data_IF_572770972449
#
_entry.id   IF_572770972449
#
_cell.length_a   1.000
_cell.length_b   1.000
_cell.length_c   1.000
_cell.angle_alpha   90.00
_cell.angle_beta   90.00
_cell.angle_gamma   90.00
#
_symmetry.space_group_name_H-M   'P 1'
#
loop_
_entity.id
_entity.type
_entity.pdbx_description
1 polymer ?
#
# COMPACT_ATOMS: atom_id res chain seq x y z
N UNK A 1 -16.83 53.95 -12.29
CA UNK A 1 -16.04 52.84 -12.62
C UNK A 1 -15.64 52.31 -11.35
N UNK A 2 -15.92 51.65 -11.25
CA UNK A 2 -16.19 50.18 -10.26
C UNK A 2 -15.39 48.85 -10.65
N UNK A 3 -14.25 49.07 -10.60
CA UNK A 3 -13.16 47.83 -10.57
C UNK A 3 -13.90 46.56 -9.28
N UNK A 4 -14.40 45.32 -10.37
CA UNK A 4 -14.55 43.97 -9.31
C UNK A 4 -13.41 43.87 -9.57
N UNK A 5 -12.80 43.47 -8.47
CA UNK A 5 -11.50 42.60 -8.66
C UNK A 5 -12.07 41.17 -8.38
N UNK A 6 -12.29 40.49 -9.13
CA UNK A 6 -12.42 38.89 -8.88
C UNK A 6 -11.37 38.39 -8.22
N UNK A 7 -11.29 37.75 -6.82
CA UNK A 7 -10.30 37.00 -6.34
C UNK A 7 -10.72 35.92 -6.98
N UNK A 8 -10.04 35.30 -7.72
CA UNK A 8 -9.71 33.93 -7.90
C UNK A 8 -8.93 33.02 -7.05
N UNK A 9 -9.71 32.36 -5.92
CA UNK A 9 -9.65 31.43 -4.93
C UNK A 9 -9.04 30.14 -5.76
N UNK A 10 -7.89 30.36 -6.26
CA UNK A 10 -6.93 29.09 -5.98
C UNK A 10 -7.04 27.71 -5.24
N UNK A 11 -8.45 27.21 -4.69
CA UNK A 11 -8.88 26.55 -4.45
C UNK A 11 -7.21 25.52 -4.85
N UNK A 12 -6.75 24.86 -4.15
CA UNK A 12 -5.54 24.03 -4.43
C UNK A 12 -6.21 22.67 -4.05
N UNK A 13 -6.64 21.90 -5.13
CA UNK A 13 -7.48 20.79 -4.86
C UNK A 13 -6.27 19.90 -4.55
N UNK A 14 -6.16 19.75 -3.08
CA UNK A 14 -5.56 18.51 -2.54
C UNK A 14 -6.03 17.15 -2.71
N UNK A 15 -5.42 16.41 -3.78
CA UNK A 15 -5.91 15.61 -4.49
C UNK A 15 -6.42 14.51 -3.63
N UNK A 16 -7.03 13.58 -3.64
CA UNK A 16 -7.59 12.60 -3.08
C UNK A 16 -6.70 11.61 -2.99
N UNK A 17 -6.10 11.66 -1.58
CA UNK A 17 -4.48 10.63 -1.53
C UNK A 17 -5.73 9.39 -0.46
N UNK A 18 -5.35 8.45 -1.70
CA UNK A 18 -5.31 6.71 -1.14
C UNK A 18 -4.35 6.40 -0.47
N UNK A 19 -4.34 6.54 1.03
CA UNK A 19 -3.73 5.57 1.97
C UNK A 19 -3.61 3.88 1.98
N UNK A 20 -2.55 3.22 1.67
CA UNK A 20 -2.36 1.60 1.42
C UNK A 20 -1.80 1.24 2.73
N UNK A 21 -2.20 0.46 3.82
CA UNK A 21 -1.28 0.40 5.11
C UNK A 21 -1.34 -0.68 5.34
N UNK A 22 -0.50 -1.87 5.05
CA UNK A 22 -0.39 -2.96 5.18
C UNK A 22 0.60 -2.96 6.19
N UNK A 23 0.56 -4.36 7.27
CA UNK A 23 1.44 -4.51 8.22
C UNK A 23 1.75 -6.10 8.24
N UNK A 24 3.19 -6.23 7.84
CA UNK A 24 3.83 -7.02 7.64
C UNK A 24 4.76 -7.86 8.84
N UNK A 25 4.45 -9.34 9.55
CA UNK A 25 4.82 -9.73 10.26
C UNK A 25 6.27 -10.39 10.10
N UNK A 26 7.35 -10.20 10.85
CA UNK A 26 8.35 -11.30 10.23
C UNK A 26 8.49 -12.67 10.62
N UNK A 27 7.99 -13.17 11.39
CA UNK A 27 7.22 -14.37 11.76
C UNK A 27 6.65 -15.18 10.44
N UNK A 28 5.47 -14.16 9.98
CA UNK A 28 4.48 -14.61 9.02
C UNK A 28 5.22 -14.45 7.38
N UNK A 29 6.74 -14.20 7.52
CA UNK A 29 6.87 -13.94 6.19
C UNK A 29 8.19 -15.20 6.24
N UNK A 30 8.45 -15.33 7.41
CA UNK A 30 9.60 -17.01 7.59
C UNK A 30 8.60 -17.77 7.45
N UNK A 31 7.69 -17.84 7.86
CA UNK A 31 6.77 -19.00 7.78
C UNK A 31 6.26 -19.36 6.07
N UNK A 32 6.12 -18.52 5.45
CA UNK A 32 6.28 -18.55 4.30
C UNK A 32 7.57 -19.59 3.45
N UNK A 33 8.61 -18.49 3.88
CA UNK A 33 9.90 -19.06 3.51
C UNK A 33 10.13 -20.56 3.84
N UNK A 34 9.72 -21.20 5.03
CA UNK A 34 10.42 -22.27 5.36
C UNK A 34 9.36 -23.28 4.60
N UNK A 35 7.85 -22.83 4.40
CA UNK A 35 6.73 -23.56 4.58
C UNK A 35 6.49 -23.44 2.73
N UNK A 36 6.79 -22.31 2.23
CA UNK A 36 6.75 -22.40 0.54
C UNK A 36 4.97 -21.97 0.51
N UNK A 37 4.25 -21.91 1.58
CA UNK A 37 2.58 -22.03 1.55
C UNK A 37 2.15 -19.95 1.77
N UNK A 38 1.64 -19.62 0.78
CA UNK A 38 1.12 -18.32 0.67
C UNK A 38 0.85 -18.03 2.00
N UNK A 39 0.28 -17.43 2.76
CA UNK A 39 -0.49 -16.30 3.31
C UNK A 39 -0.83 -15.10 2.98
N UNK A 40 -2.26 -14.92 3.24
CA UNK A 40 -3.27 -13.87 3.30
C UNK A 40 -3.57 -13.05 4.02
N UNK A 41 -2.69 -11.74 4.02
CA UNK A 41 -3.16 -10.62 5.38
C UNK A 41 -4.08 -9.55 5.01
N UNK A 42 -4.86 -8.72 5.75
CA UNK A 42 -5.15 -7.43 5.97
C UNK A 42 -4.52 -6.89 5.10
N UNK A 43 -5.59 -5.88 4.53
CA UNK A 43 -4.97 -4.67 3.78
C UNK A 43 -5.76 -3.86 4.12
N UNK A 44 -5.68 -2.73 5.00
CA UNK A 44 -6.32 -1.42 4.93
C UNK A 44 -5.93 -0.30 3.86
N UNK A 45 -7.10 0.17 3.36
CA UNK A 45 -6.91 1.54 2.58
C UNK A 45 -7.80 2.47 3.28
N UNK A 46 -7.33 3.51 3.46
CA UNK A 46 -8.54 5.04 3.23
C UNK A 46 -8.34 5.22 1.99
N UNK A 47 -10.24 5.01 1.88
CA UNK A 47 -10.14 5.99 0.52
C UNK A 47 -11.00 7.34 0.09
N UNK A 48 -10.70 8.79 -0.06
CA UNK A 48 -11.44 9.74 -0.02
C UNK A 48 -12.85 9.52 -0.35
N UNK A 49 -13.86 9.80 0.37
CA UNK A 49 -15.52 10.08 -0.09
C UNK A 49 -15.69 11.70 -0.51
N UNK A 50 -16.65 12.04 -1.23
CA UNK A 50 -17.64 13.13 -1.24
C UNK A 50 -18.13 14.26 0.17
N UNK A 51 -18.70 13.30 0.68
CA UNK A 51 -19.42 13.39 2.58
C UNK A 51 -19.34 12.85 3.17
N UNK A 52 -19.75 12.67 4.38
CA UNK A 52 -20.08 11.72 5.02
C UNK A 52 -21.27 10.56 5.17
N UNK A 53 -22.37 11.64 4.21
CA UNK A 53 -23.41 11.12 3.84
C UNK A 53 -23.68 10.46 2.21
N UNK A 54 -22.54 11.15 1.62
CA UNK A 54 -22.44 10.15 0.26
C UNK A 54 -21.72 9.20 0.50
N UNK A 55 -20.56 8.34 1.35
CA UNK A 55 -19.39 7.85 1.73
C UNK A 55 -19.98 6.18 0.96
N UNK A 56 -20.54 5.92 1.89
CA UNK A 56 -21.41 4.56 1.43
C UNK A 56 -22.06 3.88 0.60
N UNK A 57 -22.72 4.88 -0.38
CA UNK A 57 -22.92 4.98 -1.80
C UNK A 57 -21.95 5.11 -2.61
N UNK A 58 -20.95 5.86 -2.30
CA UNK A 58 -19.97 5.84 -3.61
C UNK A 58 -18.70 4.86 -3.60
N UNK A 59 -18.57 4.78 -1.87
CA UNK A 59 -17.54 3.25 -1.82
C UNK A 59 -17.86 1.97 -2.24
N UNK A 60 -19.35 2.09 -1.91
CA UNK A 60 -19.89 0.65 -2.04
C UNK A 60 -20.10 0.86 -4.13
N UNK A 61 -20.11 1.70 -4.76
CA UNK A 61 -19.63 1.75 -6.39
C UNK A 61 -17.97 1.44 -6.39
N UNK A 62 -17.15 1.71 -5.87
CA UNK A 62 -15.66 1.29 -5.96
C UNK A 62 -15.88 -0.21 -5.82
N UNK A 63 -16.17 -0.16 -4.34
CA UNK A 63 -16.12 -1.86 -4.51
C UNK A 63 -16.68 -3.06 -5.48
N UNK A 64 -17.67 -2.22 -5.75
CA UNK A 64 -18.88 -3.04 -7.29
C UNK A 64 -17.89 -3.39 -8.33
N UNK A 65 -17.30 -2.34 -8.85
CA UNK A 65 -16.09 -2.12 -10.18
C UNK A 65 -15.08 -2.84 -9.56
N UNK A 66 -14.36 -2.78 -8.39
CA UNK A 66 -13.52 -3.57 -7.93
C UNK A 66 -13.55 -5.35 -7.90
N UNK A 67 -15.00 -5.53 -7.24
CA UNK A 67 -15.19 -7.15 -7.58
C UNK A 67 -15.14 -7.47 -9.07
N UNK A 68 -15.49 -6.75 -9.56
CA UNK A 68 -15.76 -7.52 -11.08
C UNK A 68 -13.76 -7.67 -11.77
N UNK A 69 -13.17 -7.45 -11.32
CA UNK A 69 -12.33 -7.47 -11.47
C UNK A 69 -11.35 -9.00 -10.88
N UNK A 70 -12.52 -9.21 -9.55
CA UNK A 70 -11.46 -9.79 -8.69
C UNK A 70 -11.10 -9.53 -7.30
N UNK A 71 -11.27 -8.48 -7.38
CA UNK A 71 -10.69 -7.54 -6.19
C UNK A 71 -11.73 -7.07 -4.63
N UNK A 72 -11.76 -7.84 -3.89
CA UNK A 72 -13.04 -8.21 -3.09
C UNK A 72 -12.46 -7.16 -1.77
N UNK A 73 -13.18 -6.40 -1.08
CA UNK A 73 -12.81 -5.61 -0.11
C UNK A 73 -14.39 -5.36 0.67
N UNK A 74 -14.57 -5.06 1.81
CA UNK A 74 -15.66 -4.89 2.75
C UNK A 74 -15.01 -3.17 3.44
N UNK A 75 -16.55 -2.58 3.22
CA UNK A 75 -16.12 -1.23 4.01
C UNK A 75 -16.09 -1.34 5.52
N UNK A 76 -15.25 -0.58 6.11
CA UNK A 76 -15.24 -0.91 7.94
C UNK A 76 -15.90 0.27 8.51
N UNK A 77 -15.77 1.12 7.64
CA UNK A 77 -15.89 2.86 8.66
C UNK A 77 -16.01 4.09 7.60
N UNK A 78 -17.04 4.69 7.49
CA UNK A 78 -16.87 6.00 6.80
C UNK A 78 -16.61 6.93 8.34
N UNK A 79 -15.47 8.05 7.83
CA UNK A 79 -15.12 9.05 9.31
C UNK A 79 -15.28 10.59 8.71
N UNK A 80 -15.59 11.65 8.80
CA UNK A 80 -15.27 13.23 8.45
C UNK A 80 -13.75 13.02 8.76
N UNK A 81 -13.10 14.11 7.79
CA UNK A 81 -12.18 14.19 7.51
C UNK A 81 -11.61 15.32 8.39
N UNK A 82 -10.64 15.70 9.16
CA UNK A 82 -10.22 16.85 10.29
C UNK A 82 -10.82 18.08 9.31
N UNK A 83 -10.56 18.87 7.92
CA UNK A 83 -10.88 19.51 7.73
C UNK A 83 -12.62 19.68 7.39
N UNK A 84 -13.30 18.80 8.05
CA UNK A 84 -14.88 18.58 8.06
C UNK A 84 -15.65 18.87 6.28
N UNK A 85 -14.69 18.94 5.54
CA UNK A 85 -15.25 19.11 3.73
C UNK A 85 -15.19 17.84 3.32
N UNK A 86 -14.68 16.38 3.68
CA UNK A 86 -14.55 15.54 2.66
C UNK A 86 -15.07 14.47 3.77
N UNK A 87 -15.37 12.98 3.34
CA UNK A 87 -15.07 11.73 4.60
C UNK A 87 -13.80 11.11 3.90
N UNK A 88 -13.26 10.25 4.91
CA UNK A 88 -12.51 9.22 4.55
C UNK A 88 -13.38 7.54 4.92
N UNK A 89 -13.57 6.14 3.60
CA UNK A 89 -14.07 5.00 3.99
C UNK A 89 -12.72 4.38 4.52
N UNK A 90 -12.67 3.82 5.09
CA UNK A 90 -11.35 2.54 5.50
C UNK A 90 -12.11 1.46 5.10
N UNK A 91 -11.61 0.94 4.04
CA UNK A 91 -11.65 -0.67 3.37
C UNK A 91 -10.83 -1.37 3.86
N UNK A 92 -11.09 -2.45 4.00
CA UNK A 92 -10.58 -3.77 4.34
C UNK A 92 -10.21 -4.54 3.02
N UNK A 93 -8.69 -4.60 2.37
CA UNK A 93 -8.50 -5.80 1.66
C UNK A 93 -7.91 -6.74 2.09
N UNK A 94 -7.87 -8.51 0.84
CA UNK A 94 -7.19 -8.71 1.32
C UNK A 94 -5.80 -8.56 0.37
N UNK A 95 -4.29 -9.21 0.94
CA UNK A 95 -3.06 -9.39 0.63
C UNK A 95 -2.67 -10.77 0.26
N UNK A 96 -2.02 -10.83 -0.69
CA UNK A 96 -1.64 -11.79 -0.13
C UNK A 96 0.32 -12.02 -0.35
N UNK A 97 0.70 -12.99 0.78
CA UNK A 97 2.64 -13.30 1.03
C UNK A 97 2.86 -14.46 0.10
N UNK A 98 3.55 -14.36 -0.95
CA UNK A 98 3.96 -15.94 -1.48
C UNK A 98 5.63 -15.42 -1.49
N UNK A 99 6.44 -16.85 -1.75
CA UNK A 99 7.41 -16.90 -2.55
C UNK A 99 7.30 -16.38 -3.90
N UNK A 100 8.54 -15.93 -4.22
CA UNK A 100 9.06 -15.23 -5.94
C UNK A 100 9.88 -16.39 -6.57
N UNK A 101 8.89 -17.60 -7.23
CA UNK A 101 9.17 -18.55 -8.08
C UNK A 101 10.06 -18.31 -9.36
N UNK A 102 11.03 -18.32 -10.11
CA UNK A 102 12.19 -17.79 -10.83
C UNK A 102 11.18 -18.23 -12.02
N UNK A 103 9.95 -18.93 -12.55
CA UNK A 103 9.18 -19.45 -13.46
C UNK A 103 8.07 -19.36 -13.21
N UNK A 104 7.33 -18.72 -12.50
CA UNK A 104 6.28 -18.62 -11.99
C UNK A 104 5.38 -17.18 -12.53
N UNK A 105 4.69 -17.43 -13.79
CA UNK A 105 3.67 -16.04 -13.89
C UNK A 105 2.83 -16.24 -12.86
N UNK A 106 3.26 -15.38 -11.71
CA UNK A 106 2.38 -14.82 -10.22
C UNK A 106 1.71 -13.52 -10.58
N UNK A 107 0.53 -13.86 -10.59
CA UNK A 107 -0.04 -12.52 -10.92
C UNK A 107 -0.18 -12.44 -9.65
N UNK A 108 -0.21 -10.85 -8.89
CA UNK A 108 -0.77 -10.81 -7.45
C UNK A 108 -2.27 -10.87 -7.48
N UNK A 109 -2.61 -11.40 -6.20
CA UNK A 109 -3.96 -11.84 -5.83
C UNK A 109 -4.54 -10.98 -4.99
N UNK A 110 -6.28 -10.19 -5.32
CA UNK A 110 -6.27 -8.88 -4.54
C UNK A 110 -5.66 -7.80 -5.27
N UNK A 111 -6.00 -6.62 -4.75
CA UNK A 111 -5.36 -5.66 -5.28
C UNK A 111 -3.69 -5.38 -5.44
N UNK A 112 -2.90 -5.65 -4.61
CA UNK A 112 -1.41 -5.94 -4.77
C UNK A 112 -0.84 -7.54 -4.09
N UNK A 113 0.15 -7.50 -3.90
CA UNK A 113 0.73 -8.58 -3.58
C UNK A 113 2.19 -8.36 -2.65
N UNK A 114 2.67 -9.47 -2.06
CA UNK A 114 3.52 -8.96 -1.61
C UNK A 114 4.84 -10.54 -2.10
N UNK A 115 5.99 -10.55 -2.92
CA UNK A 115 6.54 -11.15 -2.60
C UNK A 115 7.90 -11.22 -2.48
N UNK A 116 8.28 -12.84 -1.65
CA UNK A 116 9.24 -12.96 -1.04
C UNK A 116 10.09 -13.52 -2.02
N UNK A 117 11.71 -13.51 -1.95
CA UNK A 117 12.45 -13.78 -3.02
C UNK A 117 13.51 -14.41 -2.10
N UNK A 118 14.43 -15.30 -1.62
CA UNK A 118 14.80 -15.44 -1.19
C UNK A 118 16.55 -15.30 -1.57
N UNK A 119 17.29 -15.07 -0.71
CA UNK A 119 18.96 -14.50 -1.51
C UNK A 119 19.79 -15.37 -0.47
N UNK A 120 19.46 -16.61 0.33
CA UNK A 120 20.54 -17.28 0.57
C UNK A 120 20.71 -17.26 1.99
N UNK A 121 21.10 -17.87 3.20
CA UNK A 121 21.26 -18.13 4.22
C UNK A 121 20.52 -17.50 5.05
N UNK A 122 19.30 -17.70 4.78
CA UNK A 122 18.16 -17.10 5.43
C UNK A 122 17.45 -15.75 5.34
N UNK A 123 18.16 -15.62 4.37
CA UNK A 123 18.13 -13.62 4.06
C UNK A 123 16.84 -13.75 2.32
N UNK A 124 16.29 -12.22 2.62
CA UNK A 124 15.05 -12.77 1.77
C UNK A 124 14.75 -10.93 1.44
N UNK A 125 14.64 -10.74 -0.12
CA UNK A 125 14.33 -9.33 -0.38
C UNK A 125 12.80 -9.49 -0.68
N UNK A 126 11.99 -8.44 -0.48
CA UNK A 126 10.79 -8.17 -0.59
C UNK A 126 10.17 -7.52 -1.63
N UNK A 127 9.50 -7.92 -2.50
CA UNK A 127 8.89 -7.13 -3.39
C UNK A 127 7.12 -6.76 -3.31
N UNK A 128 6.10 -5.68 -3.64
CA UNK A 128 5.10 -5.06 -3.40
C UNK A 128 4.95 -5.35 -5.37
N UNK A 129 3.85 -6.26 -5.50
CA UNK A 129 3.51 -6.48 -6.55
C UNK A 129 2.05 -5.96 -7.29
N UNK A 130 1.49 -5.07 -8.14
CA UNK A 130 0.68 -4.91 -8.42
C UNK A 130 -0.52 -6.28 -8.89
N UNK A 131 -1.84 -6.01 -8.74
CA UNK A 131 -2.55 -6.91 -10.08
C UNK A 131 -2.50 -6.08 -11.17
N UNK A 132 -2.28 -6.84 -12.45
CA UNK A 132 -2.58 -6.63 -13.46
C UNK A 132 -3.57 -5.98 -14.21
N UNK A 133 -4.96 -6.09 -13.67
CA UNK A 133 -5.76 -5.68 -13.68
C UNK A 133 -6.02 -4.58 -13.44
N UNK A 134 -5.45 -3.99 -12.22
CA UNK A 134 -5.65 -2.68 -11.41
C UNK A 134 -6.25 -1.50 -11.84
N UNK A 135 -4.83 -1.46 -13.36
CA UNK A 135 -4.86 0.00 -13.90
C UNK A 135 -6.27 -0.05 -14.49
N UNK A 136 -7.13 -1.23 -15.31
CA UNK A 136 -8.42 -1.25 -15.49
C UNK A 136 -9.42 -0.91 -14.48
N UNK A 137 -9.18 -1.30 -13.60
CA UNK A 137 -10.31 -1.14 -12.26
C UNK A 137 -10.27 0.44 -12.05
N UNK A 138 -8.78 1.38 -11.84
CA UNK A 138 -8.63 2.02 -11.34
C UNK A 138 -9.41 3.59 -12.69
N UNK A 139 -9.24 3.05 -14.00
CA UNK A 139 -9.80 3.39 -14.96
C UNK A 139 -11.14 3.69 -15.00
N UNK A 140 -11.91 2.29 -14.58
CA UNK A 140 -13.26 2.11 -14.32
C UNK A 140 -13.78 2.75 -13.30
N UNK A 141 -13.35 3.03 -12.18
CA UNK A 141 -13.62 4.08 -10.50
C UNK A 141 -13.42 5.49 -11.59
N UNK A 142 -12.68 5.94 -12.16
CA UNK A 142 -12.45 7.74 -12.52
C UNK A 142 -13.26 7.80 -13.09
N UNK A 143 -13.97 6.68 -14.46
CA UNK A 143 -15.05 6.64 -14.73
C UNK A 143 -16.58 7.12 -14.21
N UNK A 144 -16.39 6.55 -13.00
CA UNK A 144 -17.60 6.33 -12.32
C UNK A 144 -17.95 7.58 -11.30
N UNK A 145 -17.00 8.11 -10.63
CA UNK A 145 -16.73 8.89 -9.73
C UNK A 145 -16.48 10.35 -10.31
N UNK A 146 -17.09 11.12 -10.49
CA UNK A 146 -16.83 12.65 -11.40
C UNK A 146 -15.69 13.43 -9.86
N UNK A 147 -14.99 12.81 -9.26
CA UNK A 147 -14.29 13.06 -8.27
C UNK A 147 -12.84 12.79 -8.06
N UNK A 148 -12.80 11.44 -8.42
CA UNK A 148 -11.79 10.54 -8.73
C UNK A 148 -10.48 10.91 -9.58
N UNK A 149 -9.13 11.46 -9.46
CA UNK A 149 -8.24 11.10 -10.23
C UNK A 149 -7.39 10.16 -9.38
N UNK A 150 -7.01 8.85 -9.80
CA UNK A 150 -6.43 8.21 -9.08
C UNK A 150 -5.04 7.74 -9.92
N UNK A 151 -4.36 8.66 -9.86
CA UNK A 151 -2.86 8.74 -10.64
C UNK A 151 -2.16 8.29 -9.41
N UNK A 152 -0.70 7.99 -9.94
CA UNK A 152 0.24 7.55 -9.43
C UNK A 152 0.69 8.34 -7.78
N UNK A 153 0.37 9.98 -7.99
CA UNK A 153 0.72 10.93 -6.99
C UNK A 153 -0.19 11.11 -6.36
N UNK A 154 -1.13 9.99 -6.16
CA UNK A 154 -2.44 10.10 -4.96
C UNK A 154 -2.54 8.67 -4.21
N UNK A 155 -1.72 8.29 -4.27
CA UNK A 155 -1.03 6.80 -3.32
C UNK A 155 -0.40 6.93 -3.00
N UNK A 156 -0.49 6.69 -1.65
CA UNK A 156 0.68 6.67 -0.54
C UNK A 156 0.74 5.28 0.02
N UNK A 157 1.59 4.17 0.24
CA UNK A 157 2.21 3.28 0.53
C UNK A 157 2.55 3.37 1.98
N UNK A 158 2.12 3.39 3.04
CA UNK A 158 2.39 3.35 4.53
C UNK A 158 2.69 2.16 5.18
N UNK A 159 3.66 1.20 4.79
CA UNK A 159 4.03 -0.09 5.47
C UNK A 159 4.46 -0.23 6.51
N UNK A 160 4.00 -0.73 7.58
CA UNK A 160 4.38 -1.63 9.04
C UNK A 160 5.25 -2.97 8.92
N UNK A 161 6.61 -2.60 9.02
CA UNK A 161 7.04 -3.90 9.28
C UNK A 161 7.09 -4.46 11.03
N UNK A 162 6.76 -5.19 11.36
CA UNK A 162 6.82 -6.13 12.49
C UNK A 162 7.55 -6.61 12.96
N UNK A 163 8.77 -6.79 13.66
CA UNK A 163 9.55 -7.84 14.30
C UNK A 163 8.69 -8.42 15.65
N UNK A 164 8.07 -9.48 15.15
CA UNK A 164 7.18 -10.04 16.35
C UNK A 164 7.95 -11.52 16.67
N UNK A 165 8.99 -11.66 15.95
CA UNK A 165 10.10 -12.51 16.56
C UNK A 165 11.00 -12.15 18.01
N UNK A 166 11.81 -13.27 18.31
CA UNK A 166 12.46 -13.00 19.62
C UNK A 166 14.25 -13.03 19.45
N UNK A 167 14.00 -12.69 17.75
CA UNK A 167 15.53 -12.24 17.56
C UNK A 167 15.45 -10.88 16.57
N UNK A 168 16.91 -10.11 16.69
CA UNK A 168 17.01 -8.89 16.35
C UNK A 168 17.00 -9.30 14.56
N UNK A 169 16.13 -8.60 14.05
CA UNK A 169 16.31 -8.73 12.04
C UNK A 169 17.25 -7.28 11.79
N UNK A 170 17.72 -7.48 10.79
CA UNK A 170 18.31 -6.32 9.94
C UNK A 170 17.37 -5.98 9.04
N UNK A 171 16.52 -4.68 8.65
CA UNK A 171 16.12 -4.35 7.44
C UNK A 171 16.78 -3.59 6.93
N UNK A 172 16.76 -3.43 5.56
CA UNK A 172 17.53 -2.65 4.46
C UNK A 172 16.72 -2.01 3.58
N UNK A 173 16.12 -1.01 3.79
CA UNK A 173 15.39 -0.26 2.67
C UNK A 173 15.77 0.37 1.75
N UNK A 174 14.50 0.61 0.21
CA UNK A 174 15.64 1.32 -0.43
C UNK A 174 14.48 2.83 -0.68
N UNK A 175 14.77 3.83 -1.30
CA UNK A 175 13.53 4.91 -1.58
C UNK A 175 13.06 4.87 -0.65
N UNK A 176 12.86 5.43 0.48
CA UNK A 176 11.89 5.44 1.36
C UNK A 176 12.11 6.64 2.32
N UNK A 177 11.01 6.86 3.21
CA UNK A 177 10.93 7.34 4.39
C UNK A 177 10.65 6.20 5.77
N UNK A 178 11.38 6.13 6.43
CA UNK A 178 11.44 5.25 7.55
C UNK A 178 11.28 6.25 8.89
N UNK A 179 9.89 6.19 9.71
CA UNK A 179 9.47 6.86 11.05
C UNK A 179 9.95 8.60 10.52
N UNK A 180 9.25 9.25 9.06
CA UNK A 180 9.28 10.24 8.44
C UNK A 180 10.52 10.80 8.08
N UNK A 181 11.50 10.17 8.39
CA UNK A 181 13.53 10.45 7.68
C UNK A 181 13.49 9.82 6.46
N UNK A 182 13.95 10.77 5.32
CA UNK A 182 13.93 10.31 3.83
C UNK A 182 15.27 9.61 3.61
N UNK A 183 15.72 8.00 3.31
CA UNK A 183 16.69 7.30 3.13
C UNK A 183 16.97 6.17 1.63
N UNK A 184 18.33 7.04 0.88
CA UNK A 184 18.26 5.95 -0.33
C UNK A 184 18.45 4.84 -0.34
N UNK A 185 18.93 4.28 1.01
CA UNK A 185 19.63 3.11 1.13
C UNK A 185 19.85 3.28 2.38
N UNK A 186 19.41 2.57 3.61
CA UNK A 186 19.92 2.58 4.84
C UNK A 186 19.45 0.92 5.37
N UNK A 187 20.55 0.97 6.87
CA UNK A 187 19.97 -0.30 7.26
C UNK A 187 19.47 0.00 8.79
N UNK A 188 18.67 -0.85 8.97
CA UNK A 188 17.79 -0.62 10.22
C UNK A 188 17.26 -2.38 11.18
N UNK A 189 18.49 -1.63 12.62
CA UNK A 189 18.24 -2.49 13.58
C UNK A 189 16.88 -2.83 14.15
N UNK A 190 16.19 -3.79 13.96
CA UNK A 190 14.94 -4.13 14.01
C UNK A 190 14.73 -5.07 15.75
N UNK A 191 14.88 -4.49 16.73
CA UNK A 191 14.95 -5.32 17.73
C UNK A 191 13.38 -5.84 18.03
N UNK A 192 13.76 -7.03 18.83
CA UNK A 192 12.77 -8.01 18.96
C UNK A 192 11.46 -6.97 19.45
N UNK A 193 10.16 -7.17 18.83
CA UNK A 193 8.79 -6.91 19.23
C UNK A 193 8.91 -5.27 19.06
N UNK A 194 9.94 -4.91 18.10
CA UNK A 194 9.77 -3.20 17.65
C UNK A 194 9.09 -3.50 16.17
N UNK A 195 8.85 -2.07 16.03
CA UNK A 195 8.03 -1.68 14.36
C UNK A 195 9.08 -0.78 14.10
N UNK A 196 8.69 -0.75 12.68
CA UNK A 196 8.91 0.54 11.73
C UNK A 196 7.84 0.70 10.65
N UNK A 197 8.13 2.21 10.40
CA UNK A 197 6.83 2.44 9.44
C UNK A 197 7.92 3.11 8.41
N UNK A 198 7.37 2.74 7.02
CA UNK A 198 7.72 2.99 5.96
C UNK A 198 6.81 3.20 5.19
N UNK A 199 7.52 4.59 4.60
CA UNK A 199 6.26 5.29 3.75
C UNK A 199 7.16 5.21 2.36
N UNK A 200 6.83 4.58 0.77
CA UNK A 200 7.02 4.88 0.16
C UNK A 200 7.51 6.33 -0.69
N UNK A 201 8.41 6.32 -1.29
CA UNK A 201 8.58 7.77 -2.04
C UNK A 201 7.67 7.51 -3.24
N UNK A 202 7.47 9.10 -3.63
CA UNK A 202 6.81 8.93 -4.99
C UNK A 202 7.53 8.50 -6.43
N UNK A 203 8.88 8.44 -6.47
CA UNK A 203 10.20 7.41 -7.14
C UNK A 203 9.52 6.23 -6.82
N UNK A 204 9.11 5.10 -5.85
CA UNK A 204 8.82 3.79 -5.50
C UNK A 204 7.35 3.42 -5.52
N UNK A 205 6.57 4.81 -5.69
CA UNK A 205 5.33 4.62 -6.48
C UNK A 205 5.38 4.73 -7.68
N UNK A 206 5.95 5.50 -8.25
CA UNK A 206 6.04 5.74 -9.79
C UNK A 206 6.41 4.18 -10.44
N UNK A 207 7.47 3.58 -10.13
CA UNK A 207 8.05 2.52 -10.11
C UNK A 207 6.82 1.20 -10.08
N UNK A 208 6.08 1.41 -9.18
CA UNK A 208 5.07 0.51 -9.23
C UNK A 208 4.04 0.69 -9.90
N UNK A 209 3.45 1.26 -10.55
CA UNK A 209 2.62 1.88 -11.33
C UNK A 209 3.00 1.54 -12.85
N UNK A 210 4.21 1.60 -13.04
CA UNK A 210 5.43 1.92 -14.26
C UNK A 210 5.41 0.78 -14.86
N UNK A 211 6.07 -0.35 -13.99
CA UNK A 211 6.70 -1.39 -14.08
C UNK A 211 5.99 -2.92 -13.06
N UNK A 212 5.12 -2.46 -12.77
CA UNK A 212 3.36 -3.63 -12.19
C UNK A 212 4.20 -3.99 -10.51
N UNK A 213 5.64 -3.52 -9.87
CA UNK A 213 6.29 -3.74 -9.10
C UNK A 213 7.13 -3.27 -8.87
N UNK A 214 7.72 -2.95 -7.06
CA UNK A 214 9.37 -2.43 -6.72
C UNK A 214 10.13 -3.12 -5.63
N UNK A 215 11.16 -3.15 -5.35
CA UNK A 215 11.59 -3.63 -3.91
C UNK A 215 11.26 -2.55 -3.37
N UNK A 216 10.66 -3.71 -2.01
CA UNK A 216 10.73 -2.62 -0.69
C UNK A 216 12.32 -2.76 0.07
N UNK A 217 12.53 -3.82 0.21
CA UNK A 217 13.72 -3.73 0.98
C UNK A 217 13.93 -5.22 1.32
N UNK A 218 15.17 -5.46 1.87
CA UNK A 218 15.54 -6.87 2.32
C UNK A 218 15.97 -7.38 3.73
N UNK A 219 15.69 -8.57 4.05
CA UNK A 219 15.69 -8.63 5.51
C UNK A 219 16.91 -9.55 5.91
N UNK A 220 17.59 -9.31 6.76
CA UNK A 220 18.93 -10.27 7.17
C UNK A 220 18.51 -10.84 8.49
N UNK A 221 18.69 -12.11 8.81
CA UNK A 221 19.04 -12.78 10.34
C UNK A 221 20.29 -12.47 10.60
N UNK A 222 20.44 -12.07 11.91
CA UNK A 222 21.54 -11.81 12.19
C UNK A 222 22.45 -13.27 12.50
N UNK A 223 23.30 -14.05 12.00
CA UNK A 223 23.52 -15.05 12.33
C UNK A 223 24.19 -15.69 13.55
N UNK A 224 23.33 -16.76 14.02
CA UNK A 224 23.83 -17.83 14.73
C UNK A 224 22.90 -17.59 16.14
N UNK A 225 21.78 -18.11 16.01
CA UNK A 225 21.21 -18.75 17.16
C UNK A 225 19.71 -19.32 16.68
#
# INVERSE_FOLDING_TARGET
MRKTIFAICLFAISGCQLDVTPTFYIRDMKDVIDGDTPIELPLFMSVPASSIDDCQSEISQVLGILNTFGMEGDLQSCVQDEGGFFAKANVEFKTSVALLHENSNQSADGLISMFLEPVGDGNFMVYIVKNDKLDLAMSSIENALVFASLDAASVDFKITISNDTRNKVLFKTVDSFVDGVPYDLNEFDLAPRSEINILSSDVAVGLFFKRGWYKLGEFYYADGT
#
